data_IF_388406459135
#
_entry.id   IF_388406459135
#
_cell.length_a   1.000
_cell.length_b   1.000
_cell.length_c   1.000
_cell.angle_alpha   90.00
_cell.angle_beta   90.00
_cell.angle_gamma   90.00
#
_symmetry.space_group_name_H-M   'P 1'
#
loop_
_entity.id
_entity.type
_entity.pdbx_description
1 polymer ?
#
# COMPACT_ATOMS: atom_id res chain seq x y z
N UNK A 1 10.70 -13.87 2.48
CA UNK A 1 10.94 -12.54 2.71
C UNK A 1 11.15 -11.93 4.57
N UNK A 2 11.90 -11.51 4.70
CA UNK A 2 12.87 -11.11 6.06
C UNK A 2 11.53 -9.49 6.54
N UNK A 3 11.67 -9.36 7.85
CA UNK A 3 11.54 -7.99 8.39
C UNK A 3 12.50 -6.99 7.82
N UNK A 4 13.66 -7.30 7.65
CA UNK A 4 14.04 -6.25 7.21
C UNK A 4 13.96 -5.42 6.20
N UNK A 5 13.33 -6.70 4.99
CA UNK A 5 12.29 -6.66 3.28
C UNK A 5 11.79 -5.69 3.82
N UNK A 6 10.41 -6.13 4.59
CA UNK A 6 9.39 -5.72 5.04
C UNK A 6 9.54 -3.98 5.56
N UNK A 7 10.69 -4.23 5.96
CA UNK A 7 10.75 -2.13 6.74
C UNK A 7 11.59 -1.46 5.20
N UNK A 8 12.20 -2.02 4.69
CA UNK A 8 12.87 -1.51 3.37
C UNK A 8 11.87 -0.84 2.38
N UNK A 9 10.58 -1.81 2.20
CA UNK A 9 9.80 -1.18 1.36
C UNK A 9 8.78 -0.75 2.39
N UNK A 10 8.55 -0.23 3.47
CA UNK A 10 7.93 0.64 3.86
C UNK A 10 8.37 1.56 4.44
N UNK A 11 9.87 2.34 3.76
CA UNK A 11 11.38 2.95 4.15
C UNK A 11 10.13 4.51 3.85
N UNK A 12 9.81 4.85 3.05
CA UNK A 12 9.14 6.17 2.95
C UNK A 12 8.28 6.11 3.96
N UNK A 13 6.96 5.60 4.57
CA UNK A 13 6.18 5.62 5.73
C UNK A 13 7.29 5.58 7.11
N UNK A 14 8.30 4.94 7.34
CA UNK A 14 9.33 5.31 8.51
C UNK A 14 9.70 6.66 8.78
N UNK A 15 9.79 7.47 7.40
CA UNK A 15 10.56 8.86 7.99
C UNK A 15 8.86 10.06 8.59
N UNK A 16 7.95 9.31 7.84
CA UNK A 16 6.03 10.04 8.49
C UNK A 16 6.34 9.69 10.19
N UNK A 17 6.24 8.61 10.01
CA UNK A 17 6.07 8.06 11.82
C UNK A 17 7.73 8.51 12.42
N UNK A 18 8.68 8.13 12.39
CA UNK A 18 9.88 8.86 13.01
C UNK A 18 9.24 10.65 13.60
N UNK A 19 8.79 11.51 12.71
CA UNK A 19 8.28 12.68 12.58
C UNK A 19 6.89 12.82 13.68
N UNK A 20 6.43 12.04 13.42
CA UNK A 20 5.66 11.44 15.05
C UNK A 20 6.20 10.52 16.24
N UNK A 21 6.65 10.21 16.19
CA UNK A 21 7.60 9.49 17.25
C UNK A 21 6.65 7.92 17.15
N UNK A 22 6.56 7.63 16.04
CA UNK A 22 5.97 6.80 15.79
C UNK A 22 6.60 4.99 15.00
N UNK A 23 6.63 4.08 15.62
CA UNK A 23 8.14 3.20 15.43
C UNK A 23 7.30 1.48 14.78
N UNK A 24 7.65 1.36 13.83
CA UNK A 24 6.94 0.23 13.61
C UNK A 24 7.59 -0.75 13.17
N UNK A 25 6.84 -2.20 14.09
CA UNK A 25 7.98 -3.23 14.52
C UNK A 25 7.17 -4.45 13.41
N UNK A 26 8.07 -5.42 12.85
CA UNK A 26 7.69 -6.43 12.27
C UNK A 26 7.35 -7.59 12.93
N UNK A 27 6.67 -8.33 14.00
CA UNK A 27 6.36 -9.31 14.32
C UNK A 27 6.61 -11.17 13.75
N UNK A 28 6.07 -10.38 12.52
CA UNK A 28 6.27 -12.24 11.82
C UNK A 28 6.02 -11.84 10.65
N UNK A 29 6.42 -13.00 9.40
CA UNK A 29 6.35 -12.56 7.88
C UNK A 29 6.14 -14.31 7.67
N UNK A 30 5.36 -14.80 8.39
CA UNK A 30 5.52 -16.32 7.87
C UNK A 30 4.53 -16.40 7.00
N UNK A 31 4.78 -17.41 6.54
CA UNK A 31 3.44 -17.53 5.13
C UNK A 31 3.16 -16.44 4.31
N UNK A 32 3.94 -15.81 3.76
CA UNK A 32 3.41 -14.05 3.20
C UNK A 32 2.20 -13.03 3.74
N UNK A 33 1.94 -13.78 5.11
CA UNK A 33 1.87 -12.82 6.15
C UNK A 33 2.55 -11.91 7.13
N UNK A 34 2.60 -10.47 6.91
CA UNK A 34 3.38 -9.81 7.58
C UNK A 34 2.70 -9.10 8.54
N UNK A 35 2.76 -9.48 9.81
CA UNK A 35 2.26 -9.00 11.29
C UNK A 35 2.85 -7.89 11.44
N UNK A 36 2.94 -6.82 11.92
CA UNK A 36 3.08 -5.77 12.21
C UNK A 36 2.53 -4.75 13.10
N UNK A 37 3.24 -4.16 14.05
CA UNK A 37 2.76 -3.47 15.30
C UNK A 37 3.00 -1.73 14.72
N UNK A 38 1.82 -1.11 14.85
CA UNK A 38 2.48 0.68 15.07
C UNK A 38 2.18 1.26 16.28
N UNK A 39 3.45 0.95 17.03
CA UNK A 39 3.19 1.67 18.20
C UNK A 39 3.60 3.30 17.83
N UNK A 40 3.29 4.47 18.90
CA UNK A 40 3.64 5.85 18.82
C UNK A 40 3.13 6.59 20.12
N UNK A 41 3.88 7.74 20.13
CA UNK A 41 3.47 8.60 21.18
C UNK A 41 2.04 9.38 20.93
N UNK A 42 1.12 9.20 19.76
CA UNK A 42 -0.18 9.41 19.93
C UNK A 42 -0.94 7.50 19.24
N UNK A 43 -1.05 7.25 20.06
CA UNK A 43 -2.48 5.76 19.80
C UNK A 43 -3.29 5.95 19.93
N UNK A 44 -3.83 6.19 18.78
CA UNK A 44 -5.43 6.87 18.00
C UNK A 44 -5.61 8.21 18.03
N UNK A 45 -3.63 8.57 17.27
CA UNK A 45 -4.69 9.54 16.34
C UNK A 45 -4.70 9.29 15.37
N UNK A 46 -5.69 10.13 14.75
CA UNK A 46 -6.34 9.87 12.48
C UNK A 46 -5.29 9.86 12.07
N UNK A 47 -3.33 10.29 11.90
CA UNK A 47 -2.60 9.74 11.47
C UNK A 47 -2.10 8.32 11.90
N UNK A 48 -3.06 7.46 12.84
CA UNK A 48 -2.44 6.13 12.70
C UNK A 48 -3.26 5.58 11.32
N UNK A 49 -4.42 5.37 11.14
CA UNK A 49 -5.35 4.74 10.04
C UNK A 49 -4.73 4.82 8.83
N UNK A 50 -4.39 6.58 8.63
CA UNK A 50 -3.81 6.86 7.63
C UNK A 50 -2.35 6.28 7.01
N UNK A 51 -1.46 5.88 8.01
CA UNK A 51 0.16 5.46 7.98
C UNK A 51 -0.46 3.81 7.79
N UNK A 52 -1.27 3.39 8.41
CA UNK A 52 -1.70 1.61 8.19
C UNK A 52 -2.19 1.65 6.83
N UNK A 53 -2.99 1.92 6.34
CA UNK A 53 -3.67 2.43 4.81
C UNK A 53 -2.40 2.25 3.72
N UNK A 54 -1.30 3.49 4.06
CA UNK A 54 -0.19 3.73 3.26
C UNK A 54 0.74 1.81 3.37
N UNK A 55 0.93 1.36 4.64
CA UNK A 55 1.73 0.20 5.00
C UNK A 55 1.29 -1.07 4.05
N UNK A 56 -0.30 -0.64 4.08
CA UNK A 56 -0.85 -2.06 3.97
C UNK A 56 -0.75 -2.04 2.18
N UNK A 57 -1.25 -0.56 1.40
CA UNK A 57 -0.92 -0.79 0.01
C UNK A 57 0.09 -1.20 -0.55
N UNK A 58 1.27 -0.44 0.32
CA UNK A 58 2.52 -0.75 -0.78
C UNK A 58 2.69 -2.21 -0.44
N UNK A 59 2.68 -3.31 1.16
CA UNK A 59 2.65 -4.29 0.75
C UNK A 59 2.08 -4.79 0.15
N UNK A 60 0.43 -5.05 -0.37
CA UNK A 60 -0.36 -5.77 -0.74
C UNK A 60 0.00 -5.75 -2.16
N UNK A 61 0.84 -4.70 -2.75
CA UNK A 61 0.94 -4.43 -4.72
C UNK A 61 2.62 -5.80 -4.37
N UNK A 62 3.16 -6.55 -3.39
CA UNK A 62 4.01 -7.69 -3.81
C UNK A 62 3.51 -8.28 -3.51
N UNK A 63 3.98 -9.31 -4.86
CA UNK A 63 3.29 -10.80 -4.83
C UNK A 63 3.34 -11.65 -4.09
N UNK A 64 4.63 -11.37 -2.91
CA UNK A 64 5.25 -12.39 -1.96
C UNK A 64 4.23 -12.13 -0.75
N UNK A 65 3.35 -11.69 -1.07
CA UNK A 65 2.46 -10.85 0.42
C UNK A 65 0.89 -11.28 0.11
N UNK A 66 0.43 -12.64 1.12
CA UNK A 66 -1.05 -12.94 1.19
C UNK A 66 -1.93 -11.35 2.15
N UNK A 67 -1.25 -11.14 3.26
CA UNK A 67 -1.79 -10.56 4.04
C UNK A 67 -1.17 -9.69 5.09
N UNK A 68 -1.59 -8.80 5.53
CA UNK A 68 -0.77 -7.84 6.53
C UNK A 68 -1.91 -7.09 8.01
N UNK A 69 -1.61 -7.82 8.74
CA UNK A 69 -2.22 -7.90 9.75
C UNK A 69 -1.52 -6.95 11.24
N UNK A 70 -2.30 -5.99 11.11
CA UNK A 70 -1.70 -4.80 12.34
C UNK A 70 -2.74 -4.95 13.92
N UNK A 71 -1.27 -5.63 14.83
CA UNK A 71 -1.94 -5.90 16.04
C UNK A 71 -2.05 -4.43 16.93
N UNK A 72 -1.29 -3.66 16.91
CA UNK A 72 -1.57 -2.57 17.51
C UNK A 72 -1.82 -1.10 15.99
N UNK A 73 -3.06 -0.71 16.13
CA UNK A 73 -3.06 0.19 14.98
C UNK A 73 -4.30 -0.04 13.91
N UNK A 74 -5.38 -0.09 14.16
CA UNK A 74 -6.55 -0.98 13.71
C UNK A 74 -6.66 -0.07 12.00
N UNK A 75 -6.48 -1.28 11.45
CA UNK A 75 -7.27 -0.82 9.75
C UNK A 75 -8.66 -1.44 9.95
N UNK A 76 -9.44 -0.89 9.46
CA UNK A 76 -11.09 -1.87 9.57
C UNK A 76 -11.22 -1.93 8.56
N UNK A 77 -12.03 -3.19 8.34
CA UNK A 77 -12.25 -4.02 7.32
C UNK A 77 -12.50 -3.67 5.76
N UNK A 78 -13.71 -2.49 6.15
CA UNK A 78 -14.26 -1.65 4.80
C UNK A 78 -13.22 -0.62 4.40
N UNK A 79 -12.12 -0.31 4.63
CA UNK A 79 -10.58 0.31 4.57
C UNK A 79 -9.93 -0.38 3.60
N UNK A 80 -9.63 -2.19 4.26
CA UNK A 80 -8.97 -2.40 3.87
C UNK A 80 -9.93 -3.25 2.58
N UNK A 81 -11.35 -3.40 2.22
CA UNK A 81 -11.97 -3.62 1.03
C UNK A 81 -12.02 -2.78 0.77
N UNK A 82 -12.03 -1.31 0.57
CA UNK A 82 -11.63 -1.00 -0.52
C UNK A 82 -10.36 -0.39 -0.81
N UNK A 83 -9.36 -0.60 -0.51
CA UNK A 83 -8.02 -0.64 -1.00
C UNK A 83 -7.21 -2.03 -1.87
N UNK A 84 -8.55 -2.95 -1.62
CA UNK A 84 -8.02 -4.06 -2.40
C UNK A 84 -8.86 -4.09 -3.66
N UNK A 85 -10.10 -3.08 -3.39
CA UNK A 85 -11.19 -2.87 -4.68
C UNK A 85 -10.46 -1.91 -5.50
N UNK A 86 -9.81 -1.07 -4.94
CA UNK A 86 -8.88 0.03 -5.83
C UNK A 86 -7.56 -0.47 -6.48
N UNK A 87 -7.01 -1.31 -5.74
CA UNK A 87 -5.66 -1.82 -6.42
C UNK A 87 -6.10 -3.18 -7.23
N UNK A 88 -7.24 -4.01 -7.35
CA UNK A 88 -7.81 -4.54 -8.42
C UNK A 88 -8.27 -3.90 -9.69
N UNK A 89 -8.72 -2.45 -9.10
CA UNK A 89 -9.07 -1.70 -10.52
C UNK A 89 -8.01 -1.22 -11.79
N UNK A 90 -6.82 -0.49 -10.66
CA UNK A 90 -5.66 -0.24 -10.84
C UNK A 90 -5.10 -1.54 -11.75
N UNK A 91 -4.97 -2.53 -11.32
CA UNK A 91 -4.17 -3.69 -11.87
C UNK A 91 -4.99 -4.00 -13.11
N UNK A 92 -6.72 -3.97 -13.20
CA UNK A 92 -7.25 -4.15 -14.55
C UNK A 92 -6.86 -2.91 -15.67
N UNK A 93 -6.79 -1.59 -15.25
CA UNK A 93 -6.69 -0.21 -15.74
C UNK A 93 -5.24 -0.50 -16.93
N UNK A 94 -3.67 -0.87 -15.77
CA UNK A 94 -3.14 -1.18 -16.22
C UNK A 94 -2.38 -2.02 -17.11
N UNK A 95 -3.78 -3.10 -17.23
CA UNK A 95 -3.55 -4.55 -18.09
C UNK A 95 -4.32 -4.22 -19.58
N UNK A 96 -4.77 -2.74 -19.84
CA UNK A 96 -5.81 -2.23 -21.26
C UNK A 96 -4.74 -1.61 -22.08
N UNK A 97 -3.30 -1.52 -21.96
CA UNK A 97 -2.13 -0.84 -22.64
C UNK A 97 -1.31 -1.69 -23.30
N UNK A 98 -2.12 -2.35 -24.22
CA UNK A 98 -1.51 -3.62 -24.90
C UNK A 98 -1.77 -3.46 -26.24
N UNK A 99 -1.62 -2.79 -27.27
CA UNK A 99 -1.60 -2.86 -28.79
C UNK A 99 -3.08 -3.01 -29.69
N UNK A 100 -3.74 -1.57 -29.99
CA UNK A 100 -4.66 -2.25 -31.47
C UNK A 100 -4.40 -1.33 -31.97
N UNK A 101 -4.35 -0.82 -33.20
CA UNK A 101 -4.54 0.43 -34.05
C UNK A 101 -5.47 1.76 -33.78
N UNK A 102 -4.59 2.75 -34.68
CA UNK A 102 -4.92 3.87 -35.09
C UNK A 102 -6.18 4.45 -34.83
N UNK A 103 -5.94 5.21 -34.09
CA UNK A 103 -6.64 6.61 -33.98
C UNK A 103 -6.68 7.32 -35.73
N UNK A 104 -7.48 8.02 -36.24
CA UNK A 104 -8.25 8.37 -37.37
C UNK A 104 -7.35 9.97 -37.11
N UNK A 105 -6.07 10.18 -37.87
CA UNK A 105 -5.89 11.36 -37.51
C UNK A 105 -6.94 12.52 -37.95
N UNK A 106 -7.55 13.26 -37.84
CA UNK A 106 -8.24 14.57 -38.39
C UNK A 106 -6.90 15.04 -39.55
N UNK A 107 -6.82 15.01 -40.47
CA UNK A 107 -6.16 16.09 -41.43
C UNK A 107 -6.94 17.27 -41.27
N UNK A 108 -6.37 18.80 -40.81
CA UNK A 108 -6.61 19.82 -41.34
C UNK A 108 -5.48 20.59 -41.23
N UNK A 109 -4.12 20.39 -42.29
CA UNK A 109 -4.15 21.70 -42.97
C UNK A 109 -5.17 22.82 -43.38
N UNK A 110 -5.25 24.34 -43.23
CA UNK A 110 -5.17 25.10 -44.36
C UNK A 110 -5.34 26.35 -43.70
N UNK A 111 -4.25 27.20 -43.43
CA UNK A 111 -3.93 28.76 -43.80
C UNK A 111 -5.28 29.73 -43.37
#
# INVERSE_FOLDING_TARGET
MTAEEVLAEIGPVQDILDEHDGVVTVLDTSDGNIMLSLDGGCNGCSSTPMTAMQIYYSLKKLEAINDVIFVNGELPEYMRTFIDQKMAKEAMENNSTGDDDKGPQPQGEIV
#
